data_IF_333036880947
#
_entry.id   IF_333036880947
#
_cell.length_a   1.000
_cell.length_b   1.000
_cell.length_c   1.000
_cell.angle_alpha   90.00
_cell.angle_beta   90.00
_cell.angle_gamma   90.00
#
_symmetry.space_group_name_H-M   'P 1'
#
loop_
_entity.id
_entity.type
_entity.pdbx_description
1 polymer ?
#
# COMPACT_ATOMS: atom_id res chain seq x y z
N UNK A 1 13.23 -3.57 -7.70
CA UNK A 1 12.92 -2.18 -8.63
C UNK A 1 13.90 -0.98 -8.42
N UNK A 2 14.55 -0.64 -9.53
CA UNK A 2 15.75 0.21 -9.74
C UNK A 2 15.00 1.26 -10.95
N UNK A 3 15.57 2.41 -11.09
CA UNK A 3 15.12 3.42 -12.06
C UNK A 3 15.49 2.63 -13.87
N UNK A 4 16.33 2.21 -14.10
CA UNK A 4 16.62 1.38 -14.97
C UNK A 4 15.39 -0.21 -15.19
N UNK A 5 15.18 -0.63 -13.91
CA UNK A 5 14.04 -1.34 -14.10
C UNK A 5 12.68 -0.88 -14.62
N UNK A 6 11.97 0.20 -14.07
CA UNK A 6 11.02 1.01 -14.61
C UNK A 6 11.05 1.38 -15.74
N UNK A 7 11.92 1.75 -16.51
CA UNK A 7 12.13 2.01 -17.68
C UNK A 7 11.93 1.03 -18.33
N UNK A 8 12.24 0.42 -18.54
CA UNK A 8 11.94 -1.40 -19.35
C UNK A 8 10.74 -1.50 -19.03
N UNK A 9 10.35 -1.56 -17.91
CA UNK A 9 8.38 -1.51 -17.45
C UNK A 9 7.38 -0.81 -18.04
N UNK A 10 8.12 0.63 -18.32
CA UNK A 10 7.42 1.54 -19.08
C UNK A 10 7.37 0.91 -20.56
N UNK A 11 8.73 0.55 -21.25
CA UNK A 11 8.60 -0.48 -22.57
C UNK A 11 7.96 -1.39 -22.56
N UNK A 12 7.58 -2.02 -21.71
CA UNK A 12 6.96 -3.62 -21.69
C UNK A 12 5.47 -2.83 -22.30
N UNK A 13 4.84 -1.79 -21.27
CA UNK A 13 3.35 -1.29 -21.05
C UNK A 13 3.33 -0.85 -22.11
N UNK A 14 3.97 -0.48 -23.46
CA UNK A 14 3.89 0.70 -24.45
C UNK A 14 3.53 0.03 -25.69
N UNK A 15 4.60 -1.03 -25.25
CA UNK A 15 4.46 -1.82 -26.82
C UNK A 15 3.52 -3.56 -26.36
N UNK A 16 2.67 -3.21 -25.16
CA UNK A 16 1.58 -4.21 -24.68
C UNK A 16 0.14 -4.20 -26.00
N UNK A 17 0.34 -5.08 -26.42
CA UNK A 17 -1.27 -5.07 -26.81
C UNK A 17 -2.22 -6.47 -26.86
N UNK A 18 -3.74 -5.79 -27.21
CA UNK A 18 -4.33 -7.66 -27.42
C UNK A 18 -5.23 -7.56 -25.42
N UNK A 19 -6.22 -8.26 -25.52
CA UNK A 19 -6.57 -8.11 -24.30
C UNK A 19 -6.02 -8.99 -23.02
N UNK A 20 -5.17 -9.69 -23.10
CA UNK A 20 -4.69 -10.90 -22.17
C UNK A 20 -3.39 -10.40 -21.87
N UNK A 21 -2.74 -10.22 -20.47
CA UNK A 21 -1.37 -9.44 -19.99
C UNK A 21 -0.80 -10.72 -20.11
N UNK A 22 0.53 -10.37 -20.66
CA UNK A 22 1.14 -10.70 -21.06
C UNK A 22 2.54 -11.01 -19.64
N UNK A 23 3.43 -11.79 -19.43
CA UNK A 23 4.66 -12.17 -18.13
C UNK A 23 5.11 -10.56 -17.82
N UNK A 24 5.22 -9.86 -19.00
CA UNK A 24 6.29 -9.01 -18.97
C UNK A 24 5.53 -7.67 -18.62
N UNK A 25 3.94 -7.47 -19.02
CA UNK A 25 3.16 -6.62 -18.92
C UNK A 25 3.05 -6.86 -17.39
N UNK A 26 2.52 -8.04 -16.86
CA UNK A 26 2.09 -8.46 -15.68
C UNK A 26 3.19 -7.97 -14.69
N UNK A 27 4.71 -8.31 -14.99
CA UNK A 27 5.82 -7.64 -14.29
C UNK A 27 6.10 -6.12 -13.96
N UNK A 28 5.45 -5.92 -15.36
CA UNK A 28 5.88 -4.39 -15.45
C UNK A 28 4.91 -3.46 -14.58
N UNK A 29 3.66 -3.43 -14.33
CA UNK A 29 2.36 -3.52 -13.63
C UNK A 29 3.16 -3.70 -11.87
N UNK A 30 3.22 -4.86 -11.77
CA UNK A 30 3.34 -5.20 -9.82
C UNK A 30 4.62 -4.08 -9.78
N UNK A 31 5.61 -3.62 -10.67
CA UNK A 31 6.83 -2.48 -10.40
C UNK A 31 6.05 -1.13 -10.19
N UNK A 32 5.08 -1.00 -11.40
CA UNK A 32 4.07 0.39 -10.82
C UNK A 32 3.28 0.38 -9.75
N UNK A 33 2.61 -0.79 -9.53
CA UNK A 33 1.62 -0.79 -8.24
C UNK A 33 2.46 -0.43 -6.87
N UNK A 34 3.81 -1.06 -6.35
CA UNK A 34 4.37 -1.24 -5.62
C UNK A 34 4.98 0.90 -5.24
N UNK A 35 5.52 1.10 -6.16
CA UNK A 35 5.94 2.31 -6.23
C UNK A 35 4.85 3.57 -6.27
N UNK A 36 3.72 3.39 -6.90
CA UNK A 36 2.50 3.89 -6.97
C UNK A 36 1.48 3.96 -5.85
N UNK A 37 0.72 3.18 -5.81
CA UNK A 37 -0.21 2.98 -4.94
C UNK A 37 0.25 2.42 -3.61
N UNK A 38 1.13 1.57 -3.68
CA UNK A 38 1.46 0.88 -2.16
C UNK A 38 2.51 1.90 -1.65
N UNK A 39 3.02 2.61 -2.21
CA UNK A 39 4.28 4.14 -1.44
C UNK A 39 3.07 5.00 -1.17
N UNK A 40 1.99 5.40 -1.70
CA UNK A 40 1.02 6.07 -1.60
C UNK A 40 0.42 5.96 0.30
N UNK A 41 -0.09 4.27 0.14
CA UNK A 41 -0.37 3.77 1.26
C UNK A 41 0.23 3.91 2.71
N UNK A 42 1.59 3.67 2.35
CA UNK A 42 2.73 3.32 2.85
C UNK A 42 4.14 4.28 2.94
N UNK A 43 4.05 4.93 3.81
CA UNK A 43 5.29 6.11 3.99
C UNK A 43 6.84 4.87 3.78
N UNK A 44 6.89 4.02 4.46
CA UNK A 44 7.67 3.02 4.34
C UNK A 44 8.61 2.83 3.53
N UNK A 45 7.68 2.31 2.24
CA UNK A 45 8.04 2.36 0.90
C UNK A 45 8.38 3.12 0.11
N UNK A 46 7.53 4.38 0.07
CA UNK A 46 8.05 5.45 -0.23
C UNK A 46 9.47 5.75 0.38
N UNK A 47 9.72 5.86 1.12
CA UNK A 47 11.33 6.22 1.78
C UNK A 47 12.21 5.37 1.49
N UNK A 48 11.91 3.67 1.09
CA UNK A 48 12.61 3.04 1.23
C UNK A 48 13.33 3.08 -0.41
N UNK A 49 11.76 3.15 -1.26
CA UNK A 49 12.46 3.05 -2.65
C UNK A 49 12.73 4.36 -3.34
N UNK A 50 12.67 5.52 -2.64
CA UNK A 50 12.84 6.73 -2.69
C UNK A 50 14.65 7.00 -3.00
N UNK A 51 15.31 5.65 -2.51
CA UNK A 51 16.72 5.63 -2.76
C UNK A 51 17.15 5.01 -4.05
N UNK A 52 16.25 4.69 -4.81
CA UNK A 52 16.52 4.12 -6.05
C UNK A 52 16.08 4.69 -7.14
N UNK A 53 15.85 5.89 -6.71
CA UNK A 53 15.94 7.45 -7.75
C UNK A 53 16.83 8.75 -7.12
N UNK A 54 18.08 8.10 -6.99
CA UNK A 54 19.79 8.89 -6.41
C UNK A 54 20.30 8.95 -8.05
N UNK A 55 21.19 9.58 -7.44
CA UNK A 55 22.39 9.58 -8.62
C UNK A 55 23.12 7.91 -8.32
N UNK A 56 23.17 7.13 -7.09
CA UNK A 56 23.43 5.94 -6.58
C UNK A 56 22.86 5.60 -7.76
N UNK A 57 21.52 5.47 -7.97
CA UNK A 57 20.93 4.48 -8.34
C UNK A 57 20.51 3.26 -7.97
N UNK A 58 20.96 2.83 -6.54
CA UNK A 58 20.48 1.46 -5.54
C UNK A 58 19.50 0.79 -6.28
N UNK A 59 19.07 -0.62 -5.81
CA UNK A 59 17.79 -1.25 -6.09
C UNK A 59 17.36 -1.35 -4.78
N UNK A 60 16.20 -0.90 -5.02
CA UNK A 60 14.90 -1.37 -4.05
C UNK A 60 14.53 -2.58 -4.09
N UNK A 61 14.30 -3.40 -2.32
CA UNK A 61 14.32 -4.75 -2.82
C UNK A 61 12.85 -4.83 -2.16
N UNK A 62 11.44 -5.40 -2.29
CA UNK A 62 10.72 -5.07 -1.45
C UNK A 62 10.97 -6.38 -0.35
N UNK A 63 10.79 -5.84 0.68
CA UNK A 63 11.16 -6.84 2.14
C UNK A 63 9.77 -7.28 2.62
N UNK A 64 10.07 -8.94 3.05
CA UNK A 64 8.74 -9.30 3.69
C UNK A 64 7.73 -8.24 4.58
N UNK A 65 8.39 -7.57 5.56
CA UNK A 65 7.57 -6.61 5.94
C UNK A 65 6.68 -5.71 5.30
N UNK A 66 7.75 -5.44 3.97
CA UNK A 66 6.48 -4.63 3.48
C UNK A 66 5.49 -5.35 2.55
N UNK A 67 5.66 -6.52 2.10
CA UNK A 67 4.31 -7.49 1.56
C UNK A 67 3.40 -7.36 3.01
N UNK A 68 3.72 -7.58 4.11
CA UNK A 68 3.26 -7.82 5.19
C UNK A 68 1.94 -6.86 5.74
N UNK A 69 2.80 -5.30 5.54
CA UNK A 69 1.91 -4.30 5.38
C UNK A 69 1.06 -4.00 3.85
N UNK A 70 1.38 -4.36 2.97
CA UNK A 70 0.47 -4.36 1.97
C UNK A 70 -0.79 -5.23 2.21
N UNK A 71 -0.73 -6.48 2.83
CA UNK A 71 -1.77 -7.53 3.06
C UNK A 71 -2.63 -7.07 3.86
N UNK A 72 -1.92 -6.09 4.78
CA UNK A 72 -2.78 -5.94 6.45
C UNK A 72 -3.61 -4.77 6.41
N UNK A 73 -3.68 -3.54 4.82
CA UNK A 73 -3.65 -2.50 4.89
C UNK A 73 -4.73 -2.19 5.22
N UNK A 74 -5.95 -3.39 5.01
CA UNK A 74 -7.71 -3.19 5.31
C UNK A 74 -7.84 -3.54 7.08
N UNK A 75 -7.17 -4.38 7.90
CA UNK A 75 -6.98 -4.71 8.81
C UNK A 75 -6.26 -3.13 9.91
N UNK A 76 -5.36 -2.60 9.56
CA UNK A 76 -4.78 -1.17 9.33
C UNK A 76 -5.68 -0.07 9.52
N UNK A 77 -6.32 0.22 8.63
CA UNK A 77 -7.04 1.14 8.43
C UNK A 77 -8.28 1.27 9.28
N UNK A 78 -9.01 -0.07 9.68
CA UNK A 78 -9.86 -0.69 10.89
C UNK A 78 -9.61 -0.32 12.12
N UNK A 79 -8.29 -0.61 12.48
CA UNK A 79 -7.74 -0.04 14.10
C UNK A 79 -7.26 1.15 14.40
N UNK A 80 -6.72 1.87 13.37
CA UNK A 80 -5.82 3.05 13.29
C UNK A 80 -7.17 4.34 13.84
N UNK A 81 -8.22 4.23 12.82
CA UNK A 81 -9.01 5.78 13.62
C UNK A 81 -9.48 5.22 15.19
N UNK A 82 -9.57 4.12 15.71
CA UNK A 82 -9.62 4.09 17.03
C UNK A 82 -8.45 4.32 18.17
N UNK A 83 -7.44 4.90 17.61
CA UNK A 83 -6.01 5.10 18.55
C UNK A 83 -6.63 6.55 18.90
N UNK A 84 -6.31 6.07 20.62
CA UNK A 84 -6.38 7.54 21.48
C UNK A 84 -5.56 8.01 22.58
N UNK A 85 -4.21 7.58 22.01
CA UNK A 85 -3.00 7.71 22.39
C UNK A 85 -2.64 6.72 23.31
N UNK A 86 -2.44 5.62 22.63
CA UNK A 86 -2.02 4.14 23.34
C UNK A 86 -0.61 4.25 23.47
N UNK A 87 0.51 3.22 23.94
CA UNK A 87 1.43 3.20 24.11
C UNK A 87 2.06 2.74 22.82
N UNK A 88 1.47 1.67 22.18
CA UNK A 88 1.25 1.33 20.43
C UNK A 88 -0.11 0.46 20.31
N UNK A 89 0.13 0.31 18.74
CA UNK A 89 -1.18 -0.74 18.05
C UNK A 89 -0.37 -1.76 17.33
N UNK A 90 -1.03 -2.61 17.84
CA UNK A 90 -0.50 -4.12 17.12
C UNK A 90 -2.11 -4.62 16.12
N UNK A 91 -1.12 -5.03 14.93
CA UNK A 91 -2.10 -5.60 13.95
C UNK A 91 -2.07 -7.18 13.68
N UNK A 92 -2.30 -8.11 14.01
CA UNK A 92 -1.67 -9.41 13.57
C UNK A 92 -0.27 -9.43 14.03
N UNK A 93 0.75 -9.31 12.98
CA UNK A 93 2.21 -9.19 13.21
C UNK A 93 2.96 -8.05 13.08
N UNK A 94 1.98 -6.76 12.87
CA UNK A 94 2.44 -5.61 12.94
C UNK A 94 2.21 -5.12 13.89
N UNK A 95 3.56 -4.19 14.69
CA UNK A 95 3.69 -3.47 15.71
C UNK A 95 3.84 -2.28 15.12
N UNK A 96 3.44 -1.33 16.03
CA UNK A 96 3.68 0.35 16.24
C UNK A 96 3.95 0.38 17.76
N UNK A 97 5.36 0.63 18.30
CA UNK A 97 5.25 0.80 19.79
C UNK A 97 5.52 2.05 20.06
N UNK A 98 4.69 3.08 18.82
CA UNK A 98 4.22 4.67 19.31
C UNK A 98 4.13 4.89 18.15
N UNK A 99 3.53 6.70 18.03
CA UNK A 99 2.64 7.23 17.00
C UNK A 99 4.36 7.28 16.07
N UNK A 100 4.97 7.63 16.51
CA UNK A 100 6.13 7.85 15.47
C UNK A 100 6.82 6.94 14.14
N UNK A 101 6.13 5.47 14.71
CA UNK A 101 6.41 4.34 14.44
C UNK A 101 5.59 4.39 13.40
N UNK A 102 3.85 4.60 13.56
CA UNK A 102 2.70 4.85 12.91
C UNK A 102 3.02 5.19 11.62
N UNK A 103 3.00 7.03 12.17
CA UNK A 103 3.54 7.85 10.94
C UNK A 103 4.79 7.40 10.18
N UNK A 104 5.65 7.06 10.43
CA UNK A 104 6.95 6.36 10.08
C UNK A 104 6.48 5.45 8.69
N UNK A 105 6.11 4.77 8.98
CA UNK A 105 4.97 3.10 8.25
C UNK A 105 4.18 3.78 7.41
N UNK A 106 2.98 4.07 8.03
CA UNK A 106 1.81 4.36 7.26
C UNK A 106 1.06 5.63 6.89
N UNK A 107 0.67 6.14 5.64
CA UNK A 107 0.25 7.51 5.13
C UNK A 107 -1.27 7.74 4.70
N UNK A 108 -1.73 6.58 4.37
CA UNK A 108 -3.10 6.74 3.91
C UNK A 108 -3.95 5.33 4.20
N UNK A 109 -4.85 5.50 5.12
CA UNK A 109 -5.75 4.63 5.48
C UNK A 109 -7.19 4.92 4.85
N UNK A 110 -7.81 3.35 4.33
CA UNK A 110 -9.44 3.52 4.19
C UNK A 110 -9.92 4.55 4.88
N UNK A 111 -11.42 4.64 4.56
CA UNK A 111 -12.26 4.98 5.49
C UNK A 111 -13.16 3.89 5.66
N UNK A 112 -13.21 3.20 6.69
CA UNK A 112 -14.16 1.95 7.24
C UNK A 112 -15.26 2.79 8.50
N UNK A 113 -15.35 3.81 8.18
CA UNK A 113 -16.67 4.29 9.30
C UNK A 113 -18.17 4.02 8.53
N UNK A 114 -18.22 3.89 7.53
CA UNK A 114 -19.60 3.67 6.70
C UNK A 114 -20.12 2.24 7.04
N UNK A 115 -19.31 1.34 7.93
CA UNK A 115 -20.05 0.04 8.60
C UNK A 115 -20.78 -0.21 9.58
N UNK A 116 -20.45 0.59 10.10
CA UNK A 116 -21.51 0.94 11.72
C UNK A 116 -22.82 1.83 11.62
N UNK A 117 -22.85 3.35 10.47
CA UNK A 117 -23.68 3.67 10.57
C UNK A 117 -24.32 3.82 9.76
N UNK A 118 -26.14 3.96 9.80
CA UNK A 118 -26.30 4.07 8.48
C UNK A 118 -26.60 5.58 8.04
N UNK A 119 -26.02 5.86 7.42
CA UNK A 119 -25.96 7.64 6.87
C UNK A 119 -27.30 8.00 5.64
N UNK A 120 -28.36 8.80 5.86
CA UNK A 120 -29.07 9.08 4.85
C UNK A 120 -28.50 9.33 3.71
N UNK A 121 -26.95 9.27 3.45
CA UNK A 121 -26.86 9.99 1.98
C UNK A 121 -25.92 8.82 1.11
N UNK A 122 -26.37 7.54 0.77
CA UNK A 122 -26.02 6.53 0.10
C UNK A 122 -25.95 7.29 -1.17
N UNK A 123 -24.88 8.16 -1.74
CA UNK A 123 -24.61 8.35 -3.23
C UNK A 123 -23.39 6.83 -3.86
N UNK A 124 -24.07 5.75 -4.21
CA UNK A 124 -22.85 4.77 -4.73
C UNK A 124 -21.70 4.30 -4.11
N UNK A 125 -22.61 3.64 -3.04
CA UNK A 125 -21.34 3.02 -1.75
C UNK A 125 -21.07 1.09 -2.46
N UNK A 126 -20.60 0.77 -3.01
CA UNK A 126 -19.66 -0.52 -3.10
C UNK A 126 -19.20 -0.36 -1.68
N UNK A 127 -19.86 -1.90 -1.08
CA UNK A 127 -18.96 -1.99 0.76
C UNK A 127 -17.55 -2.39 0.04
N UNK A 128 -16.78 -1.53 1.00
CA UNK A 128 -15.13 -1.88 0.91
C UNK A 128 -15.26 -3.54 1.44
N UNK A 129 -14.87 -4.59 0.72
CA UNK A 129 -14.66 -6.07 1.31
C UNK A 129 -13.40 -5.67 2.56
N UNK A 130 -11.88 -4.89 2.04
CA UNK A 130 -10.77 -5.28 2.66
C UNK A 130 -11.16 -4.60 4.25
N UNK A 131 -12.04 -4.16 4.60
CA UNK A 131 -12.54 -2.95 5.95
C UNK A 131 -13.18 -4.16 6.89
N UNK A 132 -13.44 -4.99 6.09
CA UNK A 132 -13.89 -6.10 7.39
C UNK A 132 -13.36 -7.93 7.30
N UNK A 133 -12.66 -8.38 8.26
CA UNK A 133 -12.19 -9.61 8.48
C UNK A 133 -13.56 -10.41 8.39
N UNK A 134 -14.12 -10.19 9.77
CA UNK A 134 -15.45 -10.54 10.43
C UNK A 134 -15.40 -10.09 11.82
N UNK A 135 -16.66 -9.62 12.09
CA UNK A 135 -17.14 -8.83 13.39
C UNK A 135 -17.98 -10.09 13.88
#
# INVERSE_FOLDING_TARGET
ISRHSLVSSYLALMEFSGNTMTRDASRAVLRFVTVTAEALRFRQIQREFRQALSETAPVYTMTPGDVDLTLNWGRISNVLPEYRGEDGVRVGRISFNNISAILGTVAVILNCHHQGARSVRAVNEESQPECQITG
#
